data_IF_991826342610
#
_entry.id   IF_991826342610
#
_cell.length_a   1.000
_cell.length_b   1.000
_cell.length_c   1.000
_cell.angle_alpha   90.00
_cell.angle_beta   90.00
_cell.angle_gamma   90.00
#
_symmetry.space_group_name_H-M   'P 1'
#
loop_
_entity.id
_entity.type
_entity.pdbx_description
1 polymer ?
#
# COMPACT_ATOMS: atom_id res chain seq x y z
N UNK A 1 -6.96 5.07 -9.22
CA UNK A 1 -5.71 4.09 -8.46
C UNK A 1 -6.01 2.62 -8.91
N UNK A 2 -4.81 2.03 -9.70
CA UNK A 2 -4.88 0.53 -9.84
C UNK A 2 -5.04 -0.39 -8.25
N UNK A 3 -5.89 -1.43 -8.36
CA UNK A 3 -5.66 -2.39 -7.29
C UNK A 3 -4.26 -3.82 -7.74
N UNK A 4 -3.72 -3.15 -6.56
CA UNK A 4 -2.51 -4.01 -7.57
C UNK A 4 -2.79 -5.11 -6.79
N UNK A 5 -1.94 -6.45 -7.36
CA UNK A 5 -2.30 -8.31 -6.92
C UNK A 5 -1.21 -8.28 -6.40
N UNK A 6 -0.87 -8.91 -5.25
CA UNK A 6 0.36 -9.59 -4.68
C UNK A 6 0.68 -11.07 -3.83
N UNK A 7 1.13 -11.50 -4.95
CA UNK A 7 1.22 -13.23 -4.60
C UNK A 7 2.55 -13.19 -2.79
N UNK A 8 2.05 -12.61 -2.00
CA UNK A 8 3.13 -12.67 -0.97
C UNK A 8 2.87 -13.16 0.14
N UNK A 9 3.59 -14.16 0.28
CA UNK A 9 3.54 -15.06 1.95
C UNK A 9 3.55 -14.21 3.26
N UNK A 10 2.53 -14.01 3.73
CA UNK A 10 1.85 -13.81 4.86
C UNK A 10 2.92 -14.65 5.77
N UNK A 11 3.45 -13.68 7.26
CA UNK A 11 3.61 -13.73 8.09
C UNK A 11 2.95 -15.30 8.91
N UNK A 12 1.63 -15.26 9.02
CA UNK A 12 0.74 -16.05 9.71
C UNK A 12 -0.67 -16.70 9.26
N UNK A 13 -0.85 -17.47 9.11
CA UNK A 13 -1.48 -18.25 8.08
C UNK A 13 -3.42 -17.71 8.36
N UNK A 14 -3.50 -16.90 7.08
CA UNK A 14 -4.55 -16.50 6.80
C UNK A 14 -5.69 -17.65 6.05
N UNK A 15 -6.63 -17.65 6.59
CA UNK A 15 -7.95 -18.52 6.10
C UNK A 15 -7.75 -17.83 4.36
N UNK A 16 -8.01 -18.99 3.41
CA UNK A 16 -8.20 -18.63 2.14
C UNK A 16 -9.57 -17.86 1.74
N UNK A 17 -9.14 -16.77 0.86
CA UNK A 17 -9.96 -15.73 0.29
C UNK A 17 -9.34 -14.53 -0.48
N UNK A 18 -9.80 -13.82 -0.67
CA UNK A 18 -9.67 -12.57 -1.22
C UNK A 18 -9.18 -11.64 -0.23
N UNK A 19 -8.25 -10.71 0.07
CA UNK A 19 -7.87 -9.57 1.06
C UNK A 19 -7.68 -8.07 0.08
N UNK A 20 -8.26 -7.45 0.34
CA UNK A 20 -8.08 -6.22 -0.22
C UNK A 20 -7.42 -4.69 1.32
N UNK A 21 -6.43 -5.01 0.73
CA UNK A 21 -5.67 -3.83 1.71
C UNK A 21 -5.40 -2.94 1.53
N UNK A 22 -6.04 -1.82 2.17
CA UNK A 22 -5.82 -0.55 1.57
C UNK A 22 -5.04 -0.02 2.90
N UNK A 23 -3.75 0.68 2.39
CA UNK A 23 -2.69 2.04 2.86
C UNK A 23 -2.48 3.30 2.12
N UNK A 24 -3.06 3.93 3.35
CA UNK A 24 -3.27 5.57 3.00
C UNK A 24 -1.67 5.88 3.26
N UNK A 25 -1.31 7.01 2.90
CA UNK A 25 0.12 7.70 2.54
C UNK A 25 0.36 9.02 1.99
N UNK A 26 1.03 10.10 2.53
CA UNK A 26 0.83 11.28 1.81
C UNK A 26 2.71 11.01 1.03
N UNK A 27 2.63 11.71 -0.31
CA UNK A 27 3.44 11.88 -1.01
C UNK A 27 3.83 12.83 -0.98
N UNK A 28 4.76 13.40 -0.25
CA UNK A 28 5.36 15.05 -0.56
C UNK A 28 6.02 15.29 -1.83
N UNK A 29 6.15 16.75 -1.96
CA UNK A 29 6.57 17.36 -3.57
C UNK A 29 8.06 16.63 -4.20
N UNK A 30 8.69 16.36 -2.79
CA UNK A 30 10.15 15.61 -3.41
C UNK A 30 9.95 13.90 -3.69
N UNK A 31 8.51 13.80 -3.28
CA UNK A 31 8.45 12.19 -3.84
C UNK A 31 8.53 11.69 -3.01
N UNK A 32 8.73 11.92 -1.36
CA UNK A 32 8.90 10.85 -0.43
C UNK A 32 7.72 10.26 0.46
N UNK A 33 7.63 9.76 0.95
CA UNK A 33 7.11 8.82 1.60
C UNK A 33 6.41 9.27 2.88
N UNK A 34 5.59 9.73 3.98
CA UNK A 34 5.14 10.16 5.10
C UNK A 34 3.80 9.80 5.59
N UNK A 35 3.66 9.78 6.95
CA UNK A 35 2.17 9.38 7.46
C UNK A 35 1.64 8.23 7.20
N UNK A 36 2.11 6.95 6.81
CA UNK A 36 1.90 5.92 6.18
C UNK A 36 1.06 5.10 6.97
N UNK A 37 -0.21 4.83 6.89
CA UNK A 37 -1.19 4.17 8.11
C UNK A 37 -1.98 3.14 7.08
N UNK A 38 -2.29 2.07 8.00
CA UNK A 38 -3.53 1.39 7.41
C UNK A 38 -4.48 1.62 7.54
N UNK A 39 -5.56 1.62 6.14
CA UNK A 39 -7.03 1.41 6.85
C UNK A 39 -7.86 0.48 6.60
N UNK A 40 -7.23 -0.52 6.77
CA UNK A 40 -7.49 -2.24 6.97
C UNK A 40 -7.23 -2.78 7.93
N UNK A 41 -7.75 -3.87 8.76
CA UNK A 41 -6.80 -4.16 9.53
C UNK A 41 -6.88 -5.91 9.53
N UNK A 42 -6.82 -6.63 8.19
CA UNK A 42 -7.01 -7.97 8.26
C UNK A 42 -5.93 -8.54 9.27
N UNK A 43 -4.83 -8.46 9.39
CA UNK A 43 -3.95 -8.84 10.41
C UNK A 43 -2.37 -9.96 9.45
N UNK A 44 -2.66 -10.87 9.73
CA UNK A 44 -1.59 -11.60 9.42
C UNK A 44 -0.27 -11.41 8.57
N UNK A 45 -0.01 -9.90 8.95
CA UNK A 45 1.09 -9.20 8.56
C UNK A 45 0.98 -9.18 6.78
N UNK A 46 -0.77 -8.77 6.73
CA UNK A 46 -1.01 -8.15 5.31
C UNK A 46 -0.50 -6.73 5.28
N UNK A 47 -0.81 -5.80 6.00
CA UNK A 47 -0.20 -4.43 6.32
C UNK A 47 0.66 -3.96 6.42
N UNK A 48 1.54 -4.42 7.22
CA UNK A 48 2.75 -4.70 7.40
C UNK A 48 3.41 -4.89 6.02
N UNK A 49 2.96 -6.02 5.30
CA UNK A 49 4.04 -5.99 4.18
C UNK A 49 3.72 -5.04 3.19
N UNK A 50 2.59 -4.86 2.85
CA UNK A 50 1.96 -3.43 1.69
C UNK A 50 2.95 -2.27 2.28
N UNK A 51 2.99 -2.26 3.72
CA UNK A 51 3.44 -0.98 4.20
C UNK A 51 5.37 -0.67 3.47
N UNK A 52 5.69 -1.71 4.05
CA UNK A 52 7.51 -2.31 3.57
C UNK A 52 7.32 -2.19 2.14
N UNK A 53 6.67 -3.04 1.34
CA UNK A 53 6.46 -2.46 -0.11
C UNK A 53 6.95 -1.12 -0.78
N UNK A 54 5.66 -0.55 0.01
CA UNK A 54 5.87 1.38 -0.44
C UNK A 54 7.01 2.12 0.52
N UNK A 55 7.44 1.35 1.32
CA UNK A 55 8.58 2.13 1.98
C UNK A 55 9.65 2.08 1.45
N UNK A 56 9.71 0.98 0.62
CA UNK A 56 11.30 0.13 0.11
C UNK A 56 11.34 0.83 -1.75
N UNK A 57 10.24 0.62 -2.09
CA UNK A 57 9.74 1.10 -3.25
C UNK A 57 10.90 2.40 -3.90
N UNK A 58 10.60 2.75 -5.46
CA UNK A 58 11.06 4.09 -5.68
C UNK A 58 10.56 5.33 -5.28
N UNK A 59 10.91 6.36 -5.29
CA UNK A 59 10.10 7.81 -5.12
C UNK A 59 9.00 7.74 -6.00
N UNK A 60 7.71 8.21 -5.23
CA UNK A 60 6.10 8.47 -5.74
C UNK A 60 6.62 9.40 -6.65
N UNK A 61 5.66 9.68 -7.34
CA UNK A 61 5.25 10.88 -8.54
C UNK A 61 4.40 11.66 -7.43
N UNK A 62 5.26 13.14 -7.42
CA UNK A 62 3.95 13.56 -6.70
C UNK A 62 3.06 14.09 -7.43
N UNK A 63 1.68 14.71 -6.86
CA UNK A 63 0.47 15.69 -7.42
C UNK A 63 1.17 16.98 -8.05
N UNK A 64 0.61 17.43 -8.61
CA UNK A 64 1.00 18.79 -9.37
C UNK A 64 -0.13 19.28 -9.64
N UNK A 65 0.25 20.60 -9.23
CA UNK A 65 -0.71 22.03 -9.31
C UNK A 65 -0.19 23.10 -9.36
N UNK A 66 -1.19 23.59 -10.54
CA UNK A 66 -0.63 24.86 -11.37
C UNK A 66 0.75 24.40 -11.93
N UNK A 67 1.14 23.46 -12.14
CA UNK A 67 2.87 23.31 -12.95
C UNK A 67 3.91 23.17 -11.65
N UNK A 68 3.11 23.33 -10.32
CA UNK A 68 4.18 22.65 -9.71
C UNK A 68 3.88 21.64 -7.91
N UNK A 69 4.81 20.77 -8.19
CA UNK A 69 4.35 19.53 -7.39
C UNK A 69 4.37 19.96 -6.20
N UNK A 70 3.39 19.12 -5.13
CA UNK A 70 2.40 19.39 -4.07
C UNK A 70 2.46 18.25 -3.17
N UNK A 71 2.74 18.26 -2.20
CA UNK A 71 2.05 17.09 -1.27
C UNK A 71 0.89 16.79 -1.27
N UNK A 72 0.42 15.37 -1.31
CA UNK A 72 -1.00 14.74 -1.67
C UNK A 72 -1.15 13.73 -0.97
N UNK A 73 -2.85 13.15 -0.74
CA UNK A 73 -2.52 12.11 0.35
C UNK A 73 -2.89 11.12 -1.45
N UNK A 74 -2.54 9.85 -0.73
CA UNK A 74 -2.82 8.84 -1.80
C UNK A 74 -3.06 7.44 -0.81
N UNK A 75 -3.96 6.85 -1.77
CA UNK A 75 -4.64 5.63 -1.23
C UNK A 75 -4.34 4.07 -2.30
N UNK A 76 -3.53 3.13 -1.65
CA UNK A 76 -3.38 2.21 -2.68
C UNK A 76 -3.82 0.74 -1.88
N UNK A 77 -4.47 0.41 -2.79
CA UNK A 77 -5.30 -1.04 -2.43
C UNK A 77 -4.40 -1.62 -3.07
N UNK A 78 -4.59 -3.15 -2.24
CA UNK A 78 -3.37 -4.24 -2.40
C UNK A 78 -4.10 -5.52 -2.17
N UNK A 79 -4.50 -6.48 -3.31
CA UNK A 79 -5.04 -7.12 -3.28
C UNK A 79 -4.48 -8.54 -3.04
N UNK A 80 -4.64 -9.66 -2.09
CA UNK A 80 -4.13 -10.50 -1.46
C UNK A 80 -4.85 -12.07 -1.88
N UNK A 81 -4.40 -12.88 -2.59
CA UNK A 81 -5.57 -13.90 -2.84
C UNK A 81 -4.62 -15.01 -2.10
N UNK A 82 -4.96 -15.76 -1.10
CA UNK A 82 -4.96 -17.08 -0.20
C UNK A 82 -5.81 -17.97 -0.35
N UNK A 83 -4.47 -19.24 -1.14
CA UNK A 83 -5.25 -20.21 -1.79
C UNK A 83 -5.35 -21.48 -0.35
N UNK A 84 -6.28 -22.13 -0.63
CA UNK A 84 -6.18 -23.29 -0.01
C UNK A 84 -5.52 -23.93 -0.40
N UNK A 85 -4.44 -25.15 0.41
CA UNK A 85 -3.22 -26.31 0.02
C UNK A 85 -4.20 -27.30 0.64
#
# INVERSE_FOLDING_TARGET
MKNLKANVPVKKKAPAGTYTVVIRFIVNKDGRIRSIEPETSFGYGMEEEVMRIIKKGPKWIPAMQNGRPVNAYRRQPVTFMVEEK
#
